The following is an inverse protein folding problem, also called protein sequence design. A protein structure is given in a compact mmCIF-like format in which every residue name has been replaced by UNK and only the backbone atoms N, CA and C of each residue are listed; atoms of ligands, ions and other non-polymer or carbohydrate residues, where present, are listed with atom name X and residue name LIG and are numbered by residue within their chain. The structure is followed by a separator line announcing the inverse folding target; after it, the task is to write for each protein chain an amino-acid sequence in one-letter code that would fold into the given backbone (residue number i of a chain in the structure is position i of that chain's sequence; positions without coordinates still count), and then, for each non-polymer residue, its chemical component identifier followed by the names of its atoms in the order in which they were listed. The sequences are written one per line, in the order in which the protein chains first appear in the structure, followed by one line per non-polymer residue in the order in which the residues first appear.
data_IF_445171151727
#
_entry.id   IF_445171151727
#
_cell.length_a   1.000
_cell.length_b   1.000
_cell.length_c   1.000
_cell.angle_alpha   90.00
_cell.angle_beta   90.00
_cell.angle_gamma   90.00
#
_symmetry.space_group_name_H-M   'P 1'
#
loop_
_entity.id
_entity.type
_entity.pdbx_description
1 polymer ?
#
# COMPACT_ATOMS: atom_id res chain seq x y z
N UNK A 1 21.25 31.62 21.09
CA UNK A 1 20.60 32.77 20.06
C UNK A 1 18.97 32.73 21.27
N UNK A 2 18.22 33.77 21.93
CA UNK A 2 17.16 33.79 21.92
C UNK A 2 16.38 33.39 20.89
N UNK A 3 14.85 32.15 21.21
CA UNK A 3 13.80 32.32 20.51
C UNK A 3 12.73 32.66 21.01
N UNK A 4 12.90 34.06 20.22
CA UNK A 4 11.38 35.26 20.30
C UNK A 4 10.19 34.42 19.64
N UNK A 5 9.02 33.92 20.06
CA UNK A 5 7.61 33.30 19.87
C UNK A 5 7.14 34.47 19.84
N UNK A 6 7.31 34.69 17.95
CA UNK A 6 6.12 35.33 17.61
C UNK A 6 4.48 35.00 17.23
N UNK A 7 3.63 35.47 17.95
CA UNK A 7 2.51 34.78 17.27
C UNK A 7 2.00 35.54 15.89
N UNK A 8 2.34 34.57 14.85
CA UNK A 8 1.61 34.57 13.46
C UNK A 8 0.03 33.85 13.23
N UNK A 9 -0.58 35.02 12.90
CA UNK A 9 -1.57 34.21 12.41
C UNK A 9 -1.52 33.66 11.32
N UNK A 10 -0.82 32.65 11.25
CA UNK A 10 -0.61 32.00 9.78
C UNK A 10 -2.04 31.53 9.42
N UNK A 11 -2.53 31.79 8.35
CA UNK A 11 -4.04 31.48 7.61
C UNK A 11 -3.31 30.47 6.48
N UNK A 12 -4.78 29.57 6.09
CA UNK A 12 -4.39 28.40 4.56
C UNK A 12 -3.67 28.98 3.45
N UNK A 13 -3.84 30.28 3.44
CA UNK A 13 -3.40 31.33 2.25
C UNK A 13 -1.79 31.11 2.58
N UNK A 14 -1.44 31.63 3.45
CA UNK A 14 0.09 31.70 4.10
C UNK A 14 0.88 30.34 4.16
N UNK A 15 0.47 29.19 4.18
CA UNK A 15 0.25 28.09 4.48
C UNK A 15 0.96 27.53 2.96
N UNK A 16 0.15 27.57 2.01
CA UNK A 16 0.00 27.85 0.58
C UNK A 16 1.13 28.20 -0.13
N UNK A 17 1.18 29.67 0.16
CA UNK A 17 2.11 30.39 -0.43
C UNK A 17 3.76 30.14 -0.16
N UNK A 18 3.76 29.72 1.14
CA UNK A 18 5.22 29.11 1.87
C UNK A 18 5.51 27.34 1.18
N UNK A 19 4.17 26.68 0.96
CA UNK A 19 4.98 25.39 0.63
C UNK A 19 4.90 25.91 -0.73
N UNK A 20 4.64 26.60 -1.97
CA UNK A 20 4.99 27.00 -3.20
C UNK A 20 6.08 27.45 -3.78
N UNK A 21 7.37 27.84 -2.67
CA UNK A 21 8.09 28.58 -2.61
C UNK A 21 9.31 27.00 -1.97
N UNK A 22 8.84 25.55 -2.14
CA UNK A 22 9.70 24.69 -1.22
C UNK A 22 10.57 23.98 -2.65
N UNK A 23 11.61 23.57 -2.50
CA UNK A 23 12.33 22.57 -3.79
C UNK A 23 11.65 21.38 -3.45
N UNK A 24 11.45 20.75 -4.68
CA UNK A 24 11.17 19.87 -5.28
C UNK A 24 11.05 18.44 -4.31
N UNK A 25 12.35 18.91 -3.29
CA UNK A 25 12.45 17.20 -2.22
C UNK A 25 11.79 17.67 -1.15
N UNK A 26 11.90 19.07 -0.56
CA UNK A 26 11.16 19.31 0.53
C UNK A 26 10.10 19.25 0.46
N UNK A 27 9.45 19.70 -0.96
CA UNK A 27 7.98 19.36 -1.10
C UNK A 27 6.87 18.09 -0.94
N UNK A 28 7.96 17.07 -1.68
CA UNK A 28 7.99 15.64 -1.24
C UNK A 28 8.03 15.26 -0.26
N UNK A 29 8.78 16.36 0.82
CA UNK A 29 8.62 15.30 2.15
C UNK A 29 7.45 16.43 3.05
N UNK A 30 7.21 17.57 3.19
CA UNK A 30 6.10 17.90 3.25
C UNK A 30 4.90 17.13 2.81
N UNK A 31 4.68 16.84 1.61
CA UNK A 31 3.46 15.66 1.58
C UNK A 31 3.35 14.88 2.30
N UNK A 32 4.00 14.12 2.57
CA UNK A 32 4.27 12.91 3.73
C UNK A 32 4.10 13.45 4.69
N UNK A 33 4.15 14.44 5.35
CA UNK A 33 3.73 14.44 6.38
C UNK A 33 2.58 15.22 6.80
N UNK A 34 2.28 16.19 5.90
CA UNK A 34 0.24 16.01 5.57
C UNK A 34 -0.21 14.83 5.62
N UNK A 35 0.17 13.38 5.07
CA UNK A 35 -0.44 12.38 4.93
C UNK A 35 -0.55 11.74 6.02
N UNK A 36 0.00 11.87 7.40
CA UNK A 36 0.81 11.07 8.49
C UNK A 36 -0.17 12.12 9.08
N UNK A 37 -0.11 13.29 8.99
CA UNK A 37 -1.14 14.34 9.73
C UNK A 37 -2.92 13.71 10.08
N UNK A 38 -3.38 13.45 8.46
CA UNK A 38 -4.51 13.22 8.09
C UNK A 38 -4.32 11.70 8.57
N UNK A 39 -4.02 10.67 8.51
CA UNK A 39 -3.73 9.04 9.12
C UNK A 39 -4.36 9.03 10.50
N UNK A 40 -3.50 10.14 11.29
CA UNK A 40 -3.42 10.50 12.90
C UNK A 40 -4.84 10.95 12.95
N UNK A 41 -5.56 11.69 12.12
CA UNK A 41 -6.85 12.91 12.47
C UNK A 41 -7.88 11.66 11.82
N UNK A 42 -7.56 10.48 11.00
CA UNK A 42 -8.95 9.81 10.65
C UNK A 42 -9.38 10.50 9.79
N UNK A 43 -9.04 11.66 9.25
CA UNK A 43 -9.46 11.87 7.99
C UNK A 43 -9.09 11.05 6.51
N UNK A 44 -10.03 11.63 6.05
CA UNK A 44 -9.80 10.96 4.23
C UNK A 44 -8.42 11.19 3.89
N UNK A 45 -8.01 10.04 3.18
CA UNK A 45 -6.32 10.48 2.42
C UNK A 45 -6.20 11.03 1.28
N UNK A 46 -5.56 12.52 0.81
CA UNK A 46 -5.16 12.56 -0.18
C UNK A 46 -4.72 12.19 -0.85
N UNK A 47 -5.64 10.82 -1.25
CA UNK A 47 -4.50 10.21 -2.71
C UNK A 47 -5.64 10.51 -3.85
N UNK A 48 -4.82 10.14 -5.01
CA UNK A 48 -5.44 10.31 -5.89
C UNK A 48 -5.97 8.63 -6.42
N UNK A 49 -6.81 8.54 -7.79
CA UNK A 49 -8.04 7.69 -7.84
C UNK A 49 -6.56 6.28 -8.09
N UNK A 50 -5.24 6.76 -8.38
CA UNK A 50 -4.78 5.39 -9.18
C UNK A 50 -4.15 4.95 -7.90
N UNK A 51 -3.57 5.85 -7.06
CA UNK A 51 -3.01 5.09 -5.68
C UNK A 51 -3.99 4.24 -4.96
N UNK A 52 -4.94 4.52 -5.09
CA UNK A 52 -6.66 4.05 -4.55
C UNK A 52 -6.47 2.62 -5.15
N UNK A 53 -6.48 2.59 -6.92
CA UNK A 53 -6.55 1.42 -7.65
C UNK A 53 -4.62 0.75 -7.04
N UNK A 54 -3.97 1.10 -6.63
CA UNK A 54 -2.84 0.78 -6.62
C UNK A 54 -3.17 -0.24 -5.04
N UNK A 55 -3.66 0.31 -4.22
CA UNK A 55 -3.52 -0.02 -2.48
C UNK A 55 -4.78 -1.37 -2.61
N UNK A 56 -6.05 -1.05 -3.86
CA UNK A 56 -6.39 -1.90 -3.61
C UNK A 56 -6.26 -3.65 -4.47
N UNK A 57 -4.85 -3.26 -5.77
CA UNK A 57 -4.42 -4.36 -6.10
C UNK A 57 -3.53 -4.83 -4.87
N UNK A 58 -3.36 -4.27 -4.26
CA UNK A 58 -2.03 -4.88 -2.75
C UNK A 58 -3.05 -5.87 -2.18
N UNK A 59 -4.05 -5.02 -2.20
CA UNK A 59 -5.43 -5.88 -1.24
C UNK A 59 -5.98 -6.79 -1.25
N UNK A 60 -5.90 -7.38 -2.98
CA UNK A 60 -6.39 -8.40 -3.46
C UNK A 60 -5.70 -9.90 -3.05
N UNK A 61 -6.69 -10.35 -2.25
CA UNK A 61 -6.48 -11.95 -2.09
C UNK A 61 -7.75 -12.51 -2.63
N UNK A 62 -7.60 -14.08 -2.60
CA UNK A 62 -8.13 -15.05 -2.96
C UNK A 62 -9.44 -14.95 -2.15
N UNK A 63 -11.13 -14.89 -2.87
CA UNK A 63 -11.81 -14.73 -1.86
C UNK A 63 -11.92 -16.11 -0.83
N UNK A 64 -12.70 -16.25 0.19
CA UNK A 64 -12.49 -17.17 1.72
C UNK A 64 -12.95 -18.32 1.30
N UNK A 65 -13.89 -18.72 0.27
CA UNK A 65 -14.12 -20.33 -0.14
C UNK A 65 -12.66 -21.00 -1.41
N UNK A 66 -12.30 -19.97 -2.23
CA UNK A 66 -11.07 -20.42 -2.72
C UNK A 66 -10.08 -20.38 -2.14
N UNK A 67 -9.79 -19.54 -1.18
CA UNK A 67 -8.68 -19.69 -0.12
C UNK A 67 -8.76 -21.21 0.77
N UNK A 68 -10.18 -21.74 0.75
CA UNK A 68 -10.05 -22.62 1.80
C UNK A 68 -9.87 -24.28 1.37
N UNK A 69 -10.35 -23.80 -0.05
CA UNK A 69 -10.44 -24.99 -1.11
C UNK A 69 -8.92 -24.97 -1.94
N UNK A 70 -7.98 -23.90 -1.77
CA UNK A 70 -6.77 -24.50 -2.08
C UNK A 70 -6.38 -25.20 -0.68
N UNK A 71 -6.03 -24.74 0.57
CA UNK A 71 -5.66 -25.01 1.58
C UNK A 71 -6.00 -26.45 1.88
N UNK A 72 -7.31 -26.90 1.57
CA UNK A 72 -7.38 -28.25 1.55
C UNK A 72 -7.12 -28.87 1.00
N UNK A 73 -6.70 -28.57 -0.32
CA UNK A 73 -6.10 -29.51 -1.14
C UNK A 73 -4.34 -29.67 -1.40
N UNK A 74 -3.75 -28.15 -0.46
CA UNK A 74 -2.64 -28.59 -0.02
C UNK A 74 -2.53 -29.37 1.05
N UNK A 75 -3.29 -29.77 2.24
CA UNK A 75 -3.31 -30.30 3.19
C UNK A 75 -2.93 -31.90 2.86
N UNK A 76 -4.24 -31.89 1.22
CA UNK A 76 -4.08 -33.26 0.64
C UNK A 76 -2.83 -33.75 0.09
N UNK A 77 -2.03 -32.88 0.07
CA UNK A 77 -0.94 -32.82 -1.08
C UNK A 77 0.08 -33.43 -0.46
N UNK A 78 0.35 -32.49 1.27
CA UNK A 78 0.78 -33.08 2.22
C UNK A 78 0.75 -34.88 2.76
N UNK A 79 -0.88 -35.04 2.66
CA UNK A 79 -1.25 -36.46 2.89
C UNK A 79 -0.57 -37.33 1.92
N UNK A 80 -0.28 -37.03 0.77
CA UNK A 80 -0.15 -37.95 -0.68
C UNK A 80 -1.57 -38.52 -1.03
N UNK A 81 -2.66 -38.12 -0.55
CA UNK A 81 -3.97 -38.63 -0.84
C UNK A 81 -4.64 -37.50 -1.76
N UNK A 82 -4.38 -37.22 -2.60
CA UNK A 82 -4.47 -36.06 -3.99
C UNK A 82 -4.92 -36.74 -5.21
N UNK A 83 -5.85 -36.76 -5.60
CA UNK A 83 -6.55 -37.17 -6.70
C UNK A 83 -5.84 -36.85 -7.97
N UNK A 84 -5.69 -37.03 -9.10
CA UNK A 84 -5.53 -36.83 -10.28
C UNK A 84 -6.22 -35.40 -10.77
N UNK A 85 -7.27 -35.60 -10.47
CA UNK A 85 -8.16 -33.96 -10.84
C UNK A 85 -7.74 -32.98 -9.74
N UNK A 86 -8.16 -33.35 -8.26
CA UNK A 86 -7.18 -32.50 -7.71
C UNK A 86 -6.01 -31.78 -7.77
N UNK A 87 -5.36 -32.77 -8.38
CA UNK A 87 -3.77 -31.73 -8.89
C UNK A 87 -4.04 -31.02 -9.96
N UNK A 88 -4.76 -30.94 -11.00
CA UNK A 88 -4.98 -30.07 -12.01
C UNK A 88 -5.98 -29.14 -11.21
N UNK A 89 -6.55 -29.09 -10.17
CA UNK A 89 -7.21 -28.07 -9.57
C UNK A 89 -6.15 -27.42 -8.98
N UNK A 90 -5.26 -27.97 -7.84
CA UNK A 90 -4.46 -27.66 -7.37
C UNK A 90 -3.17 -26.49 -7.76
N UNK A 91 -3.05 -26.97 -8.96
CA UNK A 91 -1.96 -26.37 -10.37
C UNK A 91 -2.83 -25.00 -10.84
N UNK A 92 -4.58 -25.00 -10.72
CA UNK A 92 -4.93 -24.07 -11.44
C UNK A 92 -5.01 -22.58 -10.48
N UNK A 93 -4.51 -22.65 -8.92
CA UNK A 93 -5.11 -22.28 -7.72
C UNK A 93 -3.25 -21.57 -7.99
N UNK A 94 -2.42 -22.07 -7.85
CA UNK A 94 -1.06 -22.10 -7.75
C UNK A 94 -0.95 -20.65 -8.53
N UNK A 95 -1.68 -20.85 -10.39
CA UNK A 95 -1.22 -20.22 -10.79
C UNK A 95 -1.89 -18.63 -10.79
N UNK A 96 -3.23 -18.76 -10.63
CA UNK A 96 -4.05 -17.61 -10.33
C UNK A 96 -3.29 -17.03 -8.86
N UNK A 97 -2.65 -17.80 -8.16
CA UNK A 97 -1.79 -17.03 -6.83
C UNK A 97 -0.84 -16.06 -7.27
N UNK A 98 -0.27 -16.89 -7.82
CA UNK A 98 1.19 -16.38 -8.69
C UNK A 98 0.95 -14.69 -9.85
N UNK A 99 0.20 -15.23 -10.80
CA UNK A 99 -0.70 -13.95 -11.01
C UNK A 99 -0.79 -12.80 -10.35
N UNK A 100 -1.75 -13.02 -9.46
CA UNK A 100 -2.04 -12.22 -8.08
C UNK A 100 -0.84 -11.60 -7.25
N UNK A 101 0.13 -12.49 -7.10
CA UNK A 101 1.51 -11.74 -6.73
C UNK A 101 2.51 -11.43 -7.47
N UNK A 102 2.21 -11.47 -8.84
CA UNK A 102 3.17 -10.30 -9.88
C UNK A 102 2.24 -8.75 -9.94
N UNK A 103 0.88 -8.95 -10.05
CA UNK A 103 0.19 -7.77 -9.78
C UNK A 103 0.39 -7.26 -8.65
N UNK A 104 0.43 -7.64 -7.15
CA UNK A 104 0.73 -6.87 -5.79
C UNK A 104 2.18 -6.32 -6.35
N UNK A 105 2.99 -7.25 -6.79
CA UNK A 105 4.57 -7.08 -6.30
C UNK A 105 4.56 -5.79 -7.14
N UNK A 106 4.14 -5.30 -8.52
CA UNK A 106 4.43 -4.37 -9.44
C UNK A 106 3.38 -3.08 -9.44
N UNK A 107 2.16 -3.20 -8.18
CA UNK A 107 1.42 -2.41 -7.83
C UNK A 107 2.52 -1.99 -6.36
N UNK A 108 2.71 -2.53 -5.46
CA UNK A 108 3.83 -2.21 -4.43
C UNK A 108 5.22 -1.25 -4.92
N UNK A 109 5.90 -1.76 -5.57
CA UNK A 109 6.60 -0.95 -6.68
C UNK A 109 6.30 0.73 -7.34
N UNK A 110 5.34 0.53 -8.16
CA UNK A 110 4.79 1.56 -8.47
C UNK A 110 4.26 2.87 -7.46
N UNK A 111 3.34 1.75 -6.45
CA UNK A 111 3.57 2.90 -5.15
C UNK A 111 4.31 3.51 -4.18
N UNK A 112 5.23 2.79 -3.85
CA UNK A 112 6.59 2.88 -3.39
C UNK A 112 7.20 4.27 -4.08
N UNK A 113 6.94 3.97 -5.67
CA UNK A 113 7.80 5.32 -6.71
C UNK A 113 7.00 6.13 -6.73
N UNK A 114 5.64 6.67 -6.51
CA UNK A 114 4.99 7.69 -6.44
C UNK A 114 4.80 8.34 -5.26
N UNK A 115 5.07 7.44 -4.09
CA UNK A 115 5.42 8.34 -2.87
C UNK A 115 6.94 8.69 -2.15
N UNK A 116 7.76 8.57 -3.22
CA UNK A 116 9.44 8.85 -3.32
C UNK A 116 10.39 7.80 -2.16
N UNK A 117 9.55 6.78 -2.26
CA UNK A 117 10.00 6.01 -0.79
C UNK A 117 10.34 4.39 -0.96
N UNK A 118 11.00 3.24 -0.77
CA UNK A 118 11.04 2.10 -0.75
C UNK A 118 10.53 1.45 -0.74
N UNK A 119 10.05 0.04 -1.53
CA UNK A 119 9.36 -0.75 -1.44
C UNK A 119 9.39 -1.51 0.09
N UNK A 120 10.66 -1.49 0.62
CA UNK A 120 10.64 -2.14 2.04
C UNK A 120 10.09 -1.42 3.25
N UNK A 121 10.67 0.15 3.19
CA UNK A 121 10.31 1.33 4.00
C UNK A 121 8.58 1.29 3.69
N UNK A 122 7.73 1.11 2.40
CA UNK A 122 6.25 1.45 2.53
C UNK A 122 5.47 0.10 3.36
N UNK A 123 6.10 -1.34 3.21
CA UNK A 123 5.43 -2.36 3.79
C UNK A 123 6.02 -2.79 4.98
N UNK A 124 6.21 -1.48 6.04
CA UNK A 124 6.52 -1.48 7.51
C UNK A 124 5.06 -0.48 7.88
N UNK A 125 5.11 0.17 7.04
CA UNK A 125 3.45 1.49 7.20
C UNK A 125 2.59 0.56 6.67
N UNK A 126 2.23 -0.38 6.20
CA UNK A 126 1.04 -1.03 6.09
C UNK A 126 0.78 -2.06 6.91
N UNK A 127 1.73 -2.60 7.44
CA UNK A 127 2.08 -3.64 8.48
C UNK A 127 1.74 -3.32 10.29
N UNK A 128 1.71 -1.91 10.71
CA UNK A 128 1.24 -1.35 11.78
C UNK A 128 0.06 -1.01 11.52
#
# INVERSE_FOLDING_TARGET
MPVVKVPAELTVEHLIRAVEQLPSEELTEFARRVIAIQLRRGVPLLMNDEEQALLAAISGRLPTEAQRRLDELREKSHEETLTPAEQAELLTFVQQVEQRDVVRAEALVQLAKKRGTTVSNFLQEIRA
#
